data_IF_616685825966
#
_entry.id   IF_616685825966
#
_cell.length_a   1.000
_cell.length_b   1.000
_cell.length_c   1.000
_cell.angle_alpha   90.00
_cell.angle_beta   90.00
_cell.angle_gamma   90.00
#
_symmetry.space_group_name_H-M   'P 1'
#
loop_
_entity.id
_entity.type
_entity.pdbx_description
1 polymer ?
#
# COMPACT_ATOMS: atom_id res chain seq x y z
N UNK A 1 -14.80 -20.93 -0.34
CA UNK A 1 -14.46 -20.53 1.12
C UNK A 1 -15.58 -20.22 1.95
N UNK A 2 -15.25 -19.88 3.11
CA UNK A 2 -16.82 -19.41 4.22
C UNK A 2 -16.69 -18.25 3.53
N UNK A 3 -17.93 -17.44 3.57
CA UNK A 3 -18.87 -15.94 3.33
C UNK A 3 -17.83 -14.88 4.40
N UNK A 4 -18.11 -15.45 5.12
CA UNK A 4 -17.32 -14.24 6.51
C UNK A 4 -15.54 -14.06 6.26
N UNK A 5 -15.09 -15.29 5.74
CA UNK A 5 -13.63 -15.69 5.44
C UNK A 5 -13.27 -14.14 4.06
N UNK A 6 -14.02 -14.62 3.14
CA UNK A 6 -14.01 -14.03 2.11
C UNK A 6 -14.47 -12.82 2.29
N UNK A 7 -15.64 -11.83 2.32
CA UNK A 7 -15.91 -10.79 2.87
C UNK A 7 -14.08 -9.51 4.20
N UNK A 8 -13.90 -10.75 4.97
CA UNK A 8 -13.10 -10.35 6.07
C UNK A 8 -11.25 -10.38 5.00
N UNK A 9 -11.15 -11.17 3.90
CA UNK A 9 -10.52 -10.94 2.84
C UNK A 9 -10.53 -9.76 2.44
N UNK A 10 -11.57 -9.98 1.67
CA UNK A 10 -11.61 -8.61 0.51
C UNK A 10 -11.34 -7.25 1.59
N UNK A 11 -11.79 -7.19 2.55
CA UNK A 11 -11.79 -6.25 3.58
C UNK A 11 -10.37 -6.11 3.28
N UNK A 12 -9.49 -6.98 4.06
CA UNK A 12 -8.12 -6.80 4.21
C UNK A 12 -7.14 -6.64 3.03
N UNK A 13 -7.19 -7.27 2.08
CA UNK A 13 -6.32 -6.95 1.22
C UNK A 13 -6.42 -5.52 -0.12
N UNK A 14 -8.31 -4.87 0.30
CA UNK A 14 -8.11 -3.68 -0.78
C UNK A 14 -7.48 -2.57 0.55
N UNK A 15 -8.04 -2.70 1.97
CA UNK A 15 -6.93 -1.82 2.42
C UNK A 15 -5.81 -1.54 2.71
N UNK A 16 -5.21 -2.53 2.45
CA UNK A 16 -3.73 -2.59 2.38
C UNK A 16 -3.27 -2.25 0.40
N UNK A 17 -4.16 -2.84 -0.29
CA UNK A 17 -4.05 -2.02 -1.69
C UNK A 17 -3.89 -0.70 -1.96
N UNK A 18 -5.41 0.14 -0.41
CA UNK A 18 -5.40 1.42 -0.81
C UNK A 18 -4.51 1.98 0.09
N UNK A 19 -3.52 1.54 0.82
CA UNK A 19 -2.56 2.21 1.47
C UNK A 19 -1.51 2.49 0.64
N UNK A 20 -1.11 1.54 -0.28
CA UNK A 20 -0.39 1.65 -1.18
C UNK A 20 -0.94 2.87 -1.85
N UNK A 21 -2.05 3.38 -2.76
CA UNK A 21 -2.42 4.24 -2.99
C UNK A 21 -2.08 5.23 -2.60
N UNK A 22 -2.28 5.60 -1.60
CA UNK A 22 -2.53 6.98 -0.55
C UNK A 22 -0.94 7.03 -0.18
N UNK A 23 0.09 6.16 0.36
CA UNK A 23 1.10 6.31 0.77
C UNK A 23 1.77 7.47 -0.55
N UNK A 24 1.89 6.93 -1.59
CA UNK A 24 2.29 7.43 -2.58
C UNK A 24 2.30 9.51 -2.23
N UNK A 25 1.02 10.00 -1.41
CA UNK A 25 0.51 11.35 -1.35
C UNK A 25 2.07 11.84 -0.79
N UNK A 26 2.10 11.54 0.89
CA UNK A 26 3.07 12.11 1.56
C UNK A 26 4.68 11.95 1.19
N UNK A 27 4.64 10.82 0.62
CA UNK A 27 6.13 11.24 -0.18
C UNK A 27 6.17 11.76 -1.47
N UNK A 28 5.23 11.59 -2.68
CA UNK A 28 4.78 12.47 -3.40
C UNK A 28 5.15 13.67 -3.54
N UNK A 29 4.48 14.03 -2.13
CA UNK A 29 4.78 15.84 -1.99
C UNK A 29 6.34 16.00 -1.63
N UNK A 30 7.55 15.15 -1.92
CA UNK A 30 8.99 16.15 -1.69
C UNK A 30 9.79 15.47 -2.79
N UNK A 31 8.77 14.73 -3.90
CA UNK A 31 9.44 14.21 -5.27
C UNK A 31 10.14 15.05 -5.86
N UNK A 32 9.49 16.85 -6.15
CA UNK A 32 10.09 18.11 -6.71
C UNK A 32 10.94 18.58 -6.35
N UNK A 33 11.26 18.49 -4.81
CA UNK A 33 11.53 19.06 -3.24
C UNK A 33 12.74 18.84 -3.01
N UNK A 34 13.78 17.23 -3.48
CA UNK A 34 14.16 16.17 -3.00
C UNK A 34 15.70 17.16 -3.29
N UNK A 35 16.73 17.06 -2.04
CA UNK A 35 17.85 18.20 -1.87
C UNK A 35 18.71 17.42 -2.66
N UNK A 36 18.88 15.90 -3.92
CA UNK A 36 19.69 15.61 -4.75
C UNK A 36 19.17 15.08 -5.45
N UNK A 37 19.85 14.91 -7.28
CA UNK A 37 19.39 13.98 -7.95
C UNK A 37 19.39 12.62 -7.57
N UNK A 38 20.20 12.23 -7.46
CA UNK A 38 20.23 10.88 -6.40
C UNK A 38 19.34 10.32 -5.69
N UNK A 39 18.81 11.22 -4.61
CA UNK A 39 17.85 11.27 -3.65
C UNK A 39 16.26 11.30 -4.45
N UNK A 40 16.49 11.92 -5.21
CA UNK A 40 15.32 12.55 -6.53
C UNK A 40 14.97 10.96 -7.33
N UNK A 41 15.65 10.42 -7.57
CA UNK A 41 15.63 9.50 -8.45
C UNK A 41 15.29 7.91 -7.58
N UNK A 42 15.67 8.27 -6.20
CA UNK A 42 15.64 6.66 -5.56
C UNK A 42 14.15 7.32 -4.79
N UNK A 43 13.35 8.19 -4.48
CA UNK A 43 12.26 8.44 -4.01
C UNK A 43 11.34 7.79 -5.72
N UNK A 44 11.45 8.75 -6.63
CA UNK A 44 10.22 8.29 -8.23
C UNK A 44 10.36 6.66 -7.90
N UNK A 45 11.49 5.91 -8.20
CA UNK A 45 11.47 4.66 -7.81
C UNK A 45 10.39 4.16 -7.08
N UNK A 46 10.66 4.91 -5.99
CA UNK A 46 10.12 3.84 -4.15
C UNK A 46 8.85 4.09 -5.05
N UNK A 47 8.26 5.47 -5.26
CA UNK A 47 6.65 5.90 -5.54
C UNK A 47 6.12 5.20 -6.65
N UNK A 48 7.34 4.39 -7.37
CA UNK A 48 6.65 4.10 -8.85
C UNK A 48 6.52 2.59 -7.87
N UNK A 49 6.53 1.87 -7.43
CA UNK A 49 6.66 0.17 -7.06
C UNK A 49 5.62 0.29 -5.87
N UNK A 50 4.84 1.31 -5.19
CA UNK A 50 4.27 1.57 -4.34
C UNK A 50 3.12 1.05 -5.37
N UNK A 51 2.81 2.18 -6.52
CA UNK A 51 1.88 1.78 -7.38
C UNK A 51 1.74 0.54 -8.15
N UNK A 52 2.88 0.04 -8.27
CA UNK A 52 2.74 -1.20 -8.74
C UNK A 52 2.32 -2.39 -7.98
N UNK A 53 3.11 -2.35 -6.26
CA UNK A 53 2.06 -3.17 -5.32
C UNK A 53 0.73 -3.23 -5.12
N UNK A 54 0.37 -2.20 -5.06
CA UNK A 54 -1.46 -1.47 -4.79
C UNK A 54 -1.99 -2.42 -6.34
N UNK A 55 -1.26 -2.33 -7.46
CA UNK A 55 -2.04 -2.90 -8.75
C UNK A 55 -1.80 -4.69 -8.21
N UNK A 56 -0.95 -5.21 -7.94
CA UNK A 56 -0.82 -6.70 -7.39
C UNK A 56 -1.72 -6.83 -6.36
N UNK A 57 -2.06 -5.66 -5.20
CA UNK A 57 -3.12 -6.19 -4.11
C UNK A 57 -4.33 -5.95 -4.57
N UNK A 58 -4.89 -5.16 -5.48
CA UNK A 58 -6.33 -4.97 -6.16
C UNK A 58 -6.34 -6.17 -6.94
N UNK A 59 -5.12 -6.90 -7.51
CA UNK A 59 -5.56 -8.20 -9.03
C UNK A 59 -5.68 -9.23 -7.17
N UNK A 60 -4.99 -8.95 -7.12
CA UNK A 60 -5.41 -10.05 -5.54
C UNK A 60 -6.46 -10.54 -4.55
N UNK A 61 -7.11 -8.98 -4.90
CA UNK A 61 -8.71 -8.88 -4.10
C UNK A 61 -9.98 -9.32 -5.64
N UNK A 62 -9.62 -9.00 -6.44
CA UNK A 62 -10.05 -9.26 -7.54
C UNK A 62 -10.24 -10.67 -7.95
N UNK A 63 -9.49 -11.76 -7.51
CA UNK A 63 -9.67 -13.41 -7.56
C UNK A 63 -11.03 -13.78 -6.36
N UNK A 64 -11.56 -12.90 -5.15
CA UNK A 64 -12.31 -12.92 -4.50
C UNK A 64 -13.53 -12.77 -5.60
N UNK A 65 -13.92 -12.09 -6.36
CA UNK A 65 -15.05 -11.53 -6.90
C UNK A 65 -15.38 -10.38 -6.43
N UNK A 66 -14.87 -9.21 -6.57
CA UNK A 66 -15.12 -7.80 -6.23
C UNK A 66 -14.29 -7.45 -7.42
N UNK A 67 -14.66 -5.60 -7.43
CA UNK A 67 -14.27 -5.05 -9.11
C UNK A 67 -13.17 -4.10 -8.48
N UNK A 68 -12.07 -3.82 -8.93
CA UNK A 68 -10.98 -2.83 -8.21
C UNK A 68 -11.92 -1.76 -8.22
N UNK A 69 -12.87 -1.12 -8.98
CA UNK A 69 -13.32 -0.19 -9.29
C UNK A 69 -14.41 0.48 -7.97
N UNK A 70 -15.30 -1.08 -7.55
CA UNK A 70 -15.84 -0.81 -6.38
C UNK A 70 -14.83 -0.56 -5.10
N UNK A 71 -13.81 -0.59 -4.86
CA UNK A 71 -13.07 -1.07 -4.17
C UNK A 71 -12.31 0.68 -4.05
N UNK A 72 -12.00 1.52 -5.09
CA UNK A 72 -11.66 2.80 -5.31
C UNK A 72 -12.99 3.02 -4.71
N UNK A 73 -13.71 3.29 -5.06
CA UNK A 73 -15.17 3.89 -4.39
C UNK A 73 -15.39 3.98 -2.89
N UNK A 74 -15.07 2.72 -3.03
CA UNK A 74 -15.38 2.53 -0.83
C UNK A 74 -14.21 3.71 -0.41
N UNK A 75 -13.14 3.78 -1.38
CA UNK A 75 -12.05 4.24 -0.44
C UNK A 75 -12.52 6.02 -0.63
N UNK A 76 -13.03 6.55 -1.76
CA UNK A 76 -13.51 7.33 -1.77
C UNK A 76 -14.59 7.82 -0.73
N UNK A 77 -15.00 7.05 -0.81
CA UNK A 77 -16.46 7.53 -0.07
C UNK A 77 -16.51 7.26 1.82
N UNK A 78 -15.27 6.95 2.05
CA UNK A 78 -14.62 6.56 3.46
C UNK A 78 -15.21 5.13 3.26
N UNK A 79 -15.85 4.55 3.16
CA UNK A 79 -16.27 2.86 3.27
C UNK A 79 -15.48 2.24 3.76
N UNK A 80 -14.46 2.18 3.34
CA UNK A 80 -13.02 1.43 3.60
C UNK A 80 -11.63 2.35 3.43
N UNK A 81 -10.80 2.06 4.76
CA UNK A 81 -9.49 2.45 4.94
C UNK A 81 -8.23 2.06 4.35
N UNK A 82 -7.51 3.13 4.48
CA UNK A 82 -5.86 3.02 4.60
C UNK A 82 -5.22 2.63 5.75
N UNK A 83 -4.35 2.74 5.76
CA UNK A 83 -2.98 2.71 6.78
C UNK A 83 -2.44 3.77 7.50
N UNK A 84 -3.02 4.29 8.54
CA UNK A 84 -3.44 5.81 9.50
C UNK A 84 -1.94 6.36 9.49
N UNK A 85 -0.99 5.90 8.93
CA UNK A 85 0.34 6.67 9.28
C UNK A 85 0.14 7.63 8.16
N UNK A 86 -0.27 7.56 6.65
CA UNK A 86 -0.46 8.11 5.65
C UNK A 86 -1.29 9.42 5.81
N UNK A 87 -2.15 9.81 7.05
CA UNK A 87 -2.80 10.96 7.55
C UNK A 87 -1.92 12.36 7.53
N UNK A 88 -0.35 11.67 8.19
CA UNK A 88 0.44 12.86 8.93
C UNK A 88 1.12 13.30 8.00
N UNK A 89 1.33 14.70 7.84
CA UNK A 89 2.23 15.48 6.94
C UNK A 89 3.96 15.33 6.91
N UNK A 90 4.13 15.68 5.76
CA UNK A 90 5.65 15.32 5.74
C UNK A 90 6.39 17.12 5.20
N UNK A 91 6.88 17.50 6.31
CA UNK A 91 6.93 18.68 6.68
C UNK A 91 8.39 19.26 6.38
N UNK A 92 9.19 17.89 6.29
CA UNK A 92 10.82 18.01 6.12
C UNK A 92 11.41 16.62 5.48
N UNK A 93 12.69 17.21 4.93
CA UNK A 93 12.98 16.02 4.00
C UNK A 93 13.52 14.76 4.77
N UNK A 94 13.86 15.17 6.17
CA UNK A 94 14.34 13.97 7.03
C UNK A 94 12.80 13.17 7.01
N UNK A 95 11.84 13.62 6.86
CA UNK A 95 10.09 12.93 6.98
C UNK A 95 10.48 11.60 6.13
N UNK A 96 10.96 12.01 4.88
CA UNK A 96 10.88 10.68 3.81
C UNK A 96 11.78 10.02 4.01
N UNK A 97 13.16 10.31 4.78
CA UNK A 97 13.65 9.18 5.30
C UNK A 97 13.47 8.57 6.23
N UNK A 98 12.72 9.32 7.12
CA UNK A 98 11.92 8.27 8.08
C UNK A 98 10.83 7.42 7.66
N UNK A 99 9.68 8.05 7.09
CA UNK A 99 9.09 7.43 6.10
C UNK A 99 9.64 5.31 5.09
N UNK A 100 10.92 6.03 4.85
CA UNK A 100 11.71 5.26 4.48
C UNK A 100 12.27 4.12 5.04
N UNK A 101 11.95 4.20 5.95
CA UNK A 101 13.24 4.01 7.21
C UNK A 101 12.49 3.10 8.10
N UNK A 102 11.15 3.54 8.71
CA UNK A 102 10.61 4.04 10.18
C UNK A 102 9.40 2.92 9.50
N UNK A 103 8.63 3.48 8.87
CA UNK A 103 6.91 3.42 7.95
C UNK A 103 7.46 2.23 7.33
N UNK A 104 8.32 2.19 6.51
CA UNK A 104 8.25 0.56 5.62
C UNK A 104 8.97 -0.07 6.26
N UNK A 105 9.64 0.03 7.02
CA UNK A 105 10.00 -1.35 8.27
C UNK A 105 9.15 -1.49 8.86
N UNK A 106 8.37 -1.28 9.61
CA UNK A 106 6.88 -1.54 10.28
C UNK A 106 5.96 -2.41 9.15
N UNK A 107 6.18 -1.99 8.05
CA UNK A 107 4.95 -2.70 6.94
C UNK A 107 5.86 -4.23 6.45
N UNK A 108 7.30 -3.85 6.59
CA UNK A 108 7.68 -5.78 6.22
C UNK A 108 7.56 -6.17 7.53
N UNK A 109 7.68 -5.59 8.65
CA UNK A 109 7.84 -6.40 9.74
C UNK A 109 5.63 -7.30 9.55
N UNK A 110 5.18 -6.60 8.88
CA UNK A 110 3.65 -7.45 9.20
C UNK A 110 3.37 -8.00 7.25
N UNK A 111 4.15 -7.51 6.29
CA UNK A 111 4.47 -8.26 5.15
C UNK A 111 4.59 -9.26 5.07
N UNK A 112 5.83 -9.69 5.77
CA UNK A 112 6.29 -11.24 6.33
C UNK A 112 5.85 -12.10 6.33
N UNK A 113 4.99 -11.38 7.87
CA UNK A 113 3.93 -12.46 8.43
C UNK A 113 2.71 -12.98 7.38
N UNK A 114 2.38 -12.34 6.60
CA UNK A 114 1.35 -12.99 5.67
C UNK A 114 2.23 -13.55 4.54
N UNK A 115 3.47 -13.28 4.03
CA UNK A 115 3.90 -14.13 2.93
C UNK A 115 3.39 -16.00 2.79
N UNK A 116 2.38 -16.02 4.15
CA UNK A 116 2.57 -17.50 4.52
C UNK A 116 0.67 -17.49 4.87
N UNK A 117 -0.23 -16.19 4.49
CA UNK A 117 -1.64 -16.05 4.51
C UNK A 117 -1.56 -17.53 3.81
N UNK A 118 -3.11 -17.56 4.36
CA UNK A 118 -4.35 -19.39 4.03
C UNK A 118 -4.75 -19.15 3.03
N UNK A 119 -4.59 -17.46 2.48
CA UNK A 119 -5.29 -16.95 0.51
C UNK A 119 -3.82 -16.78 -0.09
N UNK A 120 -4.13 -17.93 -0.73
CA UNK A 120 -2.81 -18.25 -1.98
C UNK A 120 -2.14 -17.50 -3.01
N UNK A 121 -3.17 -16.13 -3.45
CA UNK A 121 -3.25 -15.12 -4.20
C UNK A 121 -3.07 -14.41 -3.80
N UNK A 122 -3.18 -13.85 -2.23
CA UNK A 122 -2.58 -12.98 -1.42
C UNK A 122 -1.24 -13.41 -0.63
N UNK A 123 -0.94 -14.17 -0.32
CA UNK A 123 0.32 -14.92 0.07
C UNK A 123 1.65 -14.40 -1.21
N UNK A 124 0.92 -14.69 -1.72
CA UNK A 124 2.10 -15.03 -3.48
C UNK A 124 2.36 -13.40 -3.82
N UNK A 125 1.42 -12.37 -3.65
CA UNK A 125 1.40 -10.62 -3.64
C UNK A 125 2.40 -10.49 -2.53
N UNK A 126 2.52 -11.00 -1.64
CA UNK A 126 3.47 -10.73 -0.60
C UNK A 126 4.81 -10.97 -0.67
N UNK A 127 5.00 -11.81 -1.41
CA UNK A 127 6.51 -12.60 -1.66
C UNK A 127 6.93 -11.39 -3.22
N UNK A 128 6.10 -11.03 -3.77
CA UNK A 128 6.74 -10.61 -4.66
C UNK A 128 6.73 -8.35 -3.98
N UNK A 129 5.84 -8.27 -3.19
CA UNK A 129 5.87 -6.90 -3.12
C UNK A 129 6.72 -7.33 -1.84
#
# INVERSE_FOLDING_TARGET
MPDAYRKTLIRQIAQHAHSEIVGMQPEGNWITRAPTLERKIGLLAKVQDECGHGLYLYSAAETLGVSREELLTALHEGRMKYSSIFNYPTLSWADIGAIGWLVDGAAIVNQISLCRNSYGPYARAMVRI
#
